data_IF_464540265803
#
_entry.id   IF_464540265803
#
_cell.length_a   1.000
_cell.length_b   1.000
_cell.length_c   1.000
_cell.angle_alpha   90.00
_cell.angle_beta   90.00
_cell.angle_gamma   90.00
#
_symmetry.space_group_name_H-M   'P 1'
#
loop_
_entity.id
_entity.type
_entity.pdbx_description
1 polymer ?
#
# COMPACT_ATOMS: atom_id res chain seq x y z
N UNK A 1 17.12 -17.59 11.28
CA UNK A 1 15.92 -17.87 11.62
C UNK A 1 14.66 -17.08 12.38
N UNK A 2 14.77 -16.18 13.03
CA UNK A 2 14.00 -15.64 13.94
C UNK A 2 13.26 -14.43 13.42
N UNK A 3 13.43 -14.14 12.45
CA UNK A 3 13.19 -12.66 11.84
C UNK A 3 11.67 -12.28 11.11
N UNK A 4 11.36 -13.84 10.61
CA UNK A 4 10.67 -13.77 9.63
C UNK A 4 9.12 -12.98 9.58
N UNK A 5 8.52 -13.05 10.87
CA UNK A 5 7.10 -12.37 10.97
C UNK A 5 7.12 -11.02 10.50
N UNK A 6 8.02 -9.96 11.10
CA UNK A 6 7.92 -8.78 10.46
C UNK A 6 8.31 -8.45 8.89
N UNK A 7 9.08 -9.48 8.38
CA UNK A 7 9.61 -9.57 6.88
C UNK A 7 8.37 -9.84 6.09
N UNK A 8 7.54 -10.38 6.38
CA UNK A 8 6.20 -10.91 5.67
C UNK A 8 5.54 -9.89 4.83
N UNK A 9 4.82 -9.01 6.23
CA UNK A 9 4.05 -7.87 6.08
C UNK A 9 4.88 -6.79 5.02
N UNK A 10 6.09 -6.43 5.43
CA UNK A 10 6.96 -5.63 5.02
C UNK A 10 7.13 -6.10 3.31
N UNK A 11 7.11 -7.24 3.64
CA UNK A 11 7.55 -7.56 1.87
C UNK A 11 6.27 -7.93 0.80
N UNK A 12 5.16 -7.94 1.49
CA UNK A 12 3.51 -7.86 0.81
C UNK A 12 3.55 -6.42 0.47
N UNK A 13 4.25 -5.23 1.88
CA UNK A 13 3.45 -3.67 1.43
C UNK A 13 5.12 -3.56 -0.12
N UNK A 14 5.67 -3.81 0.09
CA UNK A 14 6.82 -3.22 -1.24
C UNK A 14 6.19 -4.12 -2.30
N UNK A 15 5.97 -5.37 -2.65
CA UNK A 15 5.42 -6.01 -3.84
C UNK A 15 4.29 -4.97 -4.30
N UNK A 16 3.16 -5.10 -2.95
CA UNK A 16 2.52 -3.99 -3.45
C UNK A 16 2.26 -2.91 -4.23
N UNK A 17 3.53 -2.08 -3.71
CA UNK A 17 3.74 -0.53 -3.54
C UNK A 17 4.35 -0.78 -5.14
N UNK A 18 5.00 -1.49 -5.24
CA UNK A 18 6.15 -2.02 -6.62
C UNK A 18 5.10 -1.91 -8.23
N UNK A 19 4.56 -2.88 -7.73
CA UNK A 19 2.80 -3.30 -8.80
C UNK A 19 2.11 -2.13 -8.97
N UNK A 20 1.42 -1.20 -7.68
CA UNK A 20 0.65 -0.58 -8.31
C UNK A 20 1.86 0.63 -8.65
N UNK A 21 3.12 1.05 -8.65
CA UNK A 21 3.49 1.99 -8.94
C UNK A 21 3.68 1.23 -10.92
N UNK A 22 4.41 0.00 -10.90
CA UNK A 22 4.33 -0.10 -12.37
C UNK A 22 2.88 0.35 -13.03
N UNK A 23 1.32 0.00 -12.49
CA UNK A 23 0.63 -0.70 -12.55
C UNK A 23 0.45 1.03 -13.61
N UNK A 24 0.50 2.00 -12.74
CA UNK A 24 0.41 3.47 -12.91
C UNK A 24 0.89 3.77 -14.04
N UNK A 25 2.38 3.74 -13.83
CA UNK A 25 2.96 3.91 -15.11
C UNK A 25 2.66 3.33 -16.40
N UNK A 26 2.17 2.21 -16.60
CA UNK A 26 2.19 1.66 -17.75
C UNK A 26 0.57 1.89 -18.52
N UNK A 27 -0.04 2.59 -17.58
CA UNK A 27 -1.40 3.00 -17.97
C UNK A 27 -1.15 4.97 -18.71
N UNK A 28 -0.21 5.45 -18.72
CA UNK A 28 0.50 6.31 -18.85
C UNK A 28 0.92 5.87 -20.07
N UNK A 29 1.52 5.01 -20.64
CA UNK A 29 2.59 4.37 -21.23
C UNK A 29 1.38 3.79 -22.58
N UNK A 30 0.91 3.21 -22.08
CA UNK A 30 -0.25 2.50 -22.75
C UNK A 30 -1.41 3.48 -23.64
N UNK A 31 -1.38 4.31 -22.73
CA UNK A 31 -2.55 5.16 -22.89
C UNK A 31 -3.72 4.66 -23.75
N UNK A 32 -4.57 3.55 -22.99
CA UNK A 32 -5.35 2.60 -23.50
C UNK A 32 -6.82 3.46 -23.03
N UNK A 33 -7.61 3.21 -24.35
CA UNK A 33 -9.07 3.92 -24.24
C UNK A 33 -10.01 3.22 -23.11
N UNK A 34 -10.84 4.19 -22.12
CA UNK A 34 -11.81 3.15 -21.40
C UNK A 34 -12.73 2.55 -22.45
N UNK A 35 -13.58 1.29 -21.77
CA UNK A 35 -14.87 1.18 -22.38
C UNK A 35 -15.85 2.36 -22.95
N UNK A 36 -16.14 1.98 -24.04
CA UNK A 36 -17.03 3.76 -24.59
C UNK A 36 -18.34 3.38 -24.23
N UNK A 37 -18.68 4.64 -24.11
CA UNK A 37 -19.92 5.02 -23.12
C UNK A 37 -21.39 5.89 -24.23
N UNK A 38 -22.30 5.65 -25.29
CA UNK A 38 -22.52 3.95 -24.82
C UNK A 38 -22.08 3.10 -25.30
N UNK A 39 -22.50 1.38 -24.87
CA UNK A 39 -23.31 1.10 -24.51
C UNK A 39 -23.31 0.77 -22.49
N UNK A 40 -22.40 1.23 -22.25
CA UNK A 40 -21.81 0.98 -20.93
C UNK A 40 -21.73 2.12 -19.95
N UNK A 41 -23.30 2.21 -18.94
CA UNK A 41 -22.51 3.16 -17.97
C UNK A 41 -21.98 3.42 -17.27
N UNK A 42 -21.50 4.35 -16.77
CA UNK A 42 -19.98 4.68 -15.92
C UNK A 42 -20.71 5.33 -14.55
N UNK A 43 -20.66 4.33 -13.79
CA UNK A 43 -20.88 4.48 -12.49
C UNK A 43 -20.02 5.53 -11.47
N UNK A 44 -18.96 5.40 -11.85
CA UNK A 44 -17.61 6.58 -11.27
C UNK A 44 -17.27 7.35 -11.52
N UNK A 45 -17.74 8.51 -11.84
CA UNK A 45 -17.55 9.99 -13.13
C UNK A 45 -16.59 10.58 -12.50
N UNK A 46 -15.88 10.45 -10.99
CA UNK A 46 -14.04 11.21 -11.03
C UNK A 46 -13.51 10.55 -11.37
N UNK A 47 -13.49 9.36 -12.13
CA UNK A 47 -11.95 8.67 -12.57
C UNK A 47 -12.12 8.46 -14.62
N UNK A 48 -13.18 9.44 -15.25
CA UNK A 48 -13.61 8.72 -16.74
C UNK A 48 -11.94 9.37 -17.47
N UNK A 49 -11.47 10.59 -16.52
CA UNK A 49 -10.17 10.86 -17.14
C UNK A 49 -8.54 10.03 -17.41
N UNK A 50 -9.07 9.10 -17.05
CA UNK A 50 -7.97 7.89 -16.84
C UNK A 50 -8.09 6.98 -17.66
N UNK A 51 -6.52 6.31 -18.37
CA UNK A 51 -6.56 4.97 -19.08
C UNK A 51 -6.75 3.74 -18.40
N UNK A 52 -7.41 3.05 -19.44
CA UNK A 52 -8.26 1.98 -19.37
C UNK A 52 -7.05 0.37 -18.38
N UNK A 53 -5.83 0.48 -19.15
CA UNK A 53 -4.77 -0.68 -19.07
C UNK A 53 -4.16 -0.04 -18.61
N UNK A 54 -3.20 -1.23 -17.47
CA UNK A 54 -4.38 -2.31 -16.58
C UNK A 54 -4.75 -1.56 -15.83
N UNK A 55 -5.81 -3.00 -15.37
CA UNK A 55 -6.38 -2.63 -13.85
C UNK A 55 -5.40 -2.35 -12.77
N UNK A 56 -5.59 -1.41 -12.27
CA UNK A 56 -4.38 -1.28 -11.08
C UNK A 56 -5.47 -1.90 -9.70
N UNK A 57 -6.41 -1.56 -10.03
CA UNK A 57 -7.65 -2.38 -8.30
C UNK A 57 -7.63 -4.09 -8.88
N UNK A 58 -7.37 -4.25 -10.00
CA UNK A 58 -7.41 -5.97 -10.38
C UNK A 58 -5.45 -6.24 -9.48
N UNK A 59 -4.92 -5.54 -10.35
CA UNK A 59 -3.23 -5.89 -9.58
C UNK A 59 -3.20 -5.91 -8.57
N UNK A 60 -3.59 -4.60 -7.51
CA UNK A 60 -3.61 -4.75 -6.43
C UNK A 60 -3.99 -5.97 -5.68
N UNK A 61 -5.69 -6.07 -6.16
CA UNK A 61 -6.24 -7.40 -5.19
C UNK A 61 -5.36 -7.98 -4.98
N UNK A 62 -4.70 -8.78 -6.28
CA UNK A 62 -3.98 -9.94 -6.97
C UNK A 62 -2.67 -9.74 -6.12
N UNK A 63 -2.11 -8.44 -6.16
CA UNK A 63 -0.59 -8.91 -5.38
C UNK A 63 -0.82 -8.81 -3.66
N UNK A 64 -1.87 -8.53 -3.21
CA UNK A 64 -2.18 -8.23 -1.73
C UNK A 64 -2.38 -9.90 -1.56
N UNK A 65 -3.61 -10.36 -1.98
CA UNK A 65 -4.05 -11.45 -1.88
C UNK A 65 -2.71 -12.89 -2.18
N UNK A 66 -2.13 -12.60 -2.97
CA UNK A 66 -1.26 -13.76 -2.80
C UNK A 66 -0.10 -13.62 -2.56
N UNK A 67 0.13 -12.75 -2.07
CA UNK A 67 1.59 -12.26 -1.30
C UNK A 67 1.20 -12.43 0.05
N UNK A 68 -0.26 -12.18 0.57
CA UNK A 68 -0.60 -12.72 2.00
C UNK A 68 -0.54 -14.28 1.83
N UNK A 69 -1.19 -15.30 0.67
CA UNK A 69 -0.97 -16.83 1.04
C UNK A 69 0.24 -17.23 0.65
N UNK A 70 1.72 -16.43 0.36
CA UNK A 70 2.58 -17.15 0.18
C UNK A 70 3.40 -16.93 1.52
N UNK A 71 2.61 -15.82 2.08
CA UNK A 71 3.58 -15.49 3.66
C UNK A 71 3.35 -16.24 4.49
N UNK A 72 1.62 -16.72 4.20
CA UNK A 72 1.32 -17.33 5.70
C UNK A 72 1.48 -18.67 5.14
N UNK A 73 1.94 -19.58 4.19
CA UNK A 73 1.79 -20.47 3.86
C UNK A 73 2.93 -21.50 4.91
N UNK A 74 4.06 -20.56 5.68
CA UNK A 74 5.11 -21.92 5.84
C UNK A 74 4.85 -21.48 7.80
N UNK A 75 3.51 -20.58 7.69
CA UNK A 75 3.65 -19.93 9.34
C UNK A 75 2.40 -20.30 9.96
N UNK A 76 1.18 -20.61 9.37
CA UNK A 76 0.10 -20.87 10.20
C UNK A 76 -0.65 -22.22 9.41
N UNK A 77 -0.98 -23.31 10.49
CA UNK A 77 -1.59 -24.40 9.91
C UNK A 77 -2.98 -24.45 9.85
N UNK A 78 -2.99 -24.08 8.81
CA UNK A 78 -4.52 -24.01 7.76
C UNK A 78 -4.20 -24.98 6.27
N UNK A 79 -5.16 -25.84 5.74
CA UNK A 79 -5.51 -26.41 4.35
C UNK A 79 -4.74 -25.16 3.43
N UNK A 80 -3.97 -25.57 2.30
CA UNK A 80 -3.28 -24.92 1.80
C UNK A 80 -4.40 -24.59 0.33
N UNK A 81 -4.99 -25.06 0.05
CA UNK A 81 -6.21 -25.33 -0.84
C UNK A 81 -7.74 -24.26 -0.19
N UNK A 82 -7.60 -23.98 0.85
CA UNK A 82 -8.47 -23.25 1.45
C UNK A 82 -7.97 -21.75 1.72
N UNK A 83 -6.51 -21.48 2.04
CA UNK A 83 -5.87 -20.11 1.54
C UNK A 83 -5.75 -19.42 0.04
N UNK A 84 -5.59 -20.61 -1.10
CA UNK A 84 -6.16 -20.44 -2.60
C UNK A 84 -7.17 -20.21 -2.82
N UNK A 85 -7.99 -20.46 -2.40
CA UNK A 85 -9.82 -20.41 -2.43
C UNK A 85 -9.97 -18.90 -2.04
N UNK A 86 -9.86 -18.40 -0.97
CA UNK A 86 -10.06 -17.70 -0.16
C UNK A 86 -8.90 -16.18 -1.11
N UNK A 87 -7.62 -16.35 -1.91
CA UNK A 87 -7.02 -15.53 -2.37
C UNK A 87 -7.70 -14.94 -3.67
N UNK A 88 -7.81 -16.26 -4.14
CA UNK A 88 -8.88 -16.68 -6.00
C UNK A 88 -10.38 -15.75 -5.72
N UNK A 89 -10.94 -15.71 -4.24
CA UNK A 89 -12.12 -15.36 -4.35
C UNK A 89 -12.19 -13.86 -4.17
N UNK A 90 -11.23 -13.45 -3.39
CA UNK A 90 -10.65 -11.79 -2.89
C UNK A 90 -10.90 -11.18 -4.65
N UNK A 91 -9.39 -11.41 -4.83
CA UNK A 91 -9.43 -11.60 -6.69
C UNK A 91 -10.29 -11.33 -7.38
N UNK A 92 -11.40 -12.19 -7.76
CA UNK A 92 -12.15 -12.30 -8.29
C UNK A 92 -13.31 -11.54 -7.89
N UNK A 93 -13.26 -10.96 -6.56
CA UNK A 93 -14.40 -10.46 -6.46
C UNK A 93 -14.31 -8.50 -6.51
N UNK A 94 -13.14 -8.43 -6.55
CA UNK A 94 -12.58 -6.98 -6.49
C UNK A 94 -12.34 -7.16 -8.63
N UNK A 95 -12.21 -7.61 -8.72
CA UNK A 95 -12.55 -8.17 -10.76
C UNK A 95 -13.71 -7.68 -11.14
N UNK A 96 -14.46 -8.20 -10.38
CA UNK A 96 -15.58 -8.10 -10.86
C UNK A 96 -16.39 -7.02 -10.85
N UNK A 97 -16.11 -6.07 -9.60
CA UNK A 97 -16.78 -5.16 -9.14
C UNK A 97 -16.43 -3.92 -10.10
N UNK A 98 -15.11 -4.05 -10.91
CA UNK A 98 -14.27 -2.83 -12.01
C UNK A 98 -15.32 -3.32 -13.20
N UNK A 99 -15.52 -4.46 -13.42
CA UNK A 99 -16.44 -5.19 -14.50
C UNK A 99 -18.11 -3.94 -14.52
N UNK A 100 -18.66 -4.58 -13.27
CA UNK A 100 -19.94 -4.21 -12.88
C UNK A 100 -20.25 -2.22 -12.71
N UNK A 101 -19.09 -1.97 -12.77
CA UNK A 101 -18.88 -0.48 -12.58
C UNK A 101 -18.70 0.43 -13.32
N UNK A 102 -18.46 -0.42 -14.75
CA UNK A 102 -18.39 -0.29 -16.19
C UNK A 102 -17.10 0.53 -16.70
N UNK A 103 -16.65 0.15 -15.66
CA UNK A 103 -15.05 1.17 -15.72
C UNK A 103 -13.64 0.36 -16.66
N UNK A 104 -13.37 -0.74 -16.69
CA UNK A 104 -13.05 -1.79 -17.55
C UNK A 104 -13.41 -2.50 -18.27
N UNK A 105 -12.39 -2.99 -19.12
CA UNK A 105 -13.02 -4.44 -20.00
C UNK A 105 -12.49 -5.87 -19.27
N UNK A 106 -12.69 -6.74 -19.94
CA UNK A 106 -12.38 -8.05 -19.04
C UNK A 106 -10.19 -8.13 -19.28
N UNK A 107 -10.10 -7.42 -20.41
CA UNK A 107 -8.88 -7.49 -21.19
C UNK A 107 -7.99 -6.60 -20.03
N UNK A 108 -8.75 -5.81 -19.75
CA UNK A 108 -7.78 -4.71 -18.78
C UNK A 108 -7.75 -5.43 -17.12
N UNK A 109 -8.92 -6.47 -16.96
CA UNK A 109 -8.58 -6.83 -16.27
C UNK A 109 -7.57 -8.12 -16.18
N UNK A 110 -7.75 -9.09 -16.91
CA UNK A 110 -7.01 -10.10 -17.22
C UNK A 110 -5.18 -9.37 -17.36
N UNK A 111 -5.12 -8.00 -17.99
CA UNK A 111 -3.36 -8.31 -18.17
C UNK A 111 -2.88 -7.24 -16.85
N UNK A 112 -3.93 -6.76 -16.34
CA UNK A 112 -3.72 -6.50 -14.91
C UNK A 112 -3.07 -7.70 -13.67
N UNK A 113 -3.89 -8.93 -14.20
CA UNK A 113 -3.66 -10.34 -13.26
C UNK A 113 -2.62 -10.53 -13.66
N UNK A 114 -2.07 -10.77 -14.65
CA UNK A 114 -1.39 -11.70 -15.72
C UNK A 114 -0.23 -10.49 -15.31
N UNK A 115 0.43 -9.27 -15.81
CA UNK A 115 1.04 -8.06 -14.65
C UNK A 115 1.98 -8.53 -13.69
N UNK A 116 1.06 -9.00 -12.91
CA UNK A 116 0.77 -8.86 -11.19
C UNK A 116 1.60 -10.59 -10.89
N UNK A 117 0.89 -11.12 -11.77
CA UNK A 117 1.70 -12.52 -11.53
C UNK A 117 2.67 -12.64 -11.53
N UNK A 118 3.21 -11.77 -12.66
CA UNK A 118 4.89 -11.96 -13.34
C UNK A 118 5.62 -11.05 -12.69
N UNK A 119 5.26 -9.95 -12.37
CA UNK A 119 5.98 -9.01 -11.31
C UNK A 119 6.28 -9.49 -9.77
N UNK A 120 5.28 -10.51 -9.50
CA UNK A 120 5.46 -11.49 -8.06
C UNK A 120 6.01 -12.35 -8.32
N UNK A 121 6.55 -13.44 -9.48
CA UNK A 121 7.31 -14.76 -9.84
C UNK A 121 8.84 -14.05 -9.93
N UNK A 122 8.86 -13.08 -10.50
CA UNK A 122 10.45 -12.42 -10.77
C UNK A 122 10.76 -11.83 -9.12
N UNK A 123 10.30 -10.92 -8.61
CA UNK A 123 10.21 -10.51 -7.31
C UNK A 123 10.50 -11.37 -6.14
N UNK A 124 9.65 -12.82 -5.91
CA UNK A 124 9.58 -13.70 -5.09
C UNK A 124 11.41 -14.17 -4.81
N UNK A 125 11.92 -15.06 -6.16
CA UNK A 125 13.54 -15.33 -5.37
C UNK A 125 13.94 -14.42 -4.86
N UNK A 126 14.26 -12.64 -5.10
CA UNK A 126 14.68 -11.70 -4.59
C UNK A 126 14.00 -11.47 -3.29
N UNK A 127 13.24 -11.84 -2.59
CA UNK A 127 12.76 -11.14 -1.31
C UNK A 127 13.30 -11.78 0.00
N UNK A 128 14.78 -12.90 -0.44
CA UNK A 128 15.57 -13.09 0.92
C UNK A 128 16.42 -12.43 0.78
N UNK A 129 17.04 -11.86 -0.52
CA UNK A 129 18.12 -10.48 -0.43
C UNK A 129 17.72 -9.59 -0.36
N UNK A 130 16.91 -9.20 -0.72
CA UNK A 130 15.81 -7.60 -0.19
C UNK A 130 15.89 -7.49 1.22
N UNK A 131 15.22 -8.50 2.37
CA UNK A 131 15.20 -8.98 3.57
C UNK A 131 16.53 -9.16 4.10
N UNK A 132 17.68 -9.43 3.37
CA UNK A 132 19.15 -9.39 4.15
C UNK A 132 19.43 -7.70 4.46
N UNK A 133 19.46 -7.54 3.36
CA UNK A 133 19.55 -5.99 2.65
C UNK A 133 19.00 -4.85 3.67
N UNK A 134 17.64 -4.91 3.85
CA UNK A 134 17.48 -4.14 5.18
C UNK A 134 17.67 -4.39 6.18
N UNK A 135 18.06 -5.49 6.81
CA UNK A 135 18.65 -5.61 7.88
C UNK A 135 19.80 -5.13 8.23
N UNK A 136 20.80 -5.47 7.11
CA UNK A 136 22.43 -5.17 7.64
C UNK A 136 23.00 -3.81 7.19
N UNK A 137 21.90 -2.90 6.62
CA UNK A 137 22.36 -1.40 6.25
C UNK A 137 21.73 -0.08 6.90
N UNK A 138 22.46 0.08 7.85
CA UNK A 138 21.77 2.20 8.56
C UNK A 138 21.43 2.93 7.31
N UNK A 139 22.07 2.64 5.99
CA UNK A 139 21.87 3.90 4.38
C UNK A 139 20.41 3.04 4.79
N UNK A 140 19.88 1.74 4.62
CA UNK A 140 18.46 1.83 3.83
C UNK A 140 17.24 2.46 4.03
N UNK A 141 16.95 3.04 5.40
CA UNK A 141 15.98 4.31 5.73
C UNK A 141 16.41 5.37 4.36
N UNK A 142 17.18 5.81 4.57
CA UNK A 142 17.02 6.60 3.68
C UNK A 142 16.63 6.91 1.97
N UNK A 143 17.05 5.78 1.12
CA UNK A 143 17.08 5.46 0.17
C UNK A 143 15.18 4.98 -0.18
N UNK A 144 14.93 4.28 0.86
CA UNK A 144 13.77 4.35 1.05
C UNK A 144 12.67 5.33 0.96
N UNK A 145 13.49 6.63 1.70
CA UNK A 145 12.58 7.94 1.39
C UNK A 145 12.60 8.35 -0.05
N UNK A 146 14.26 8.62 -0.63
CA UNK A 146 14.81 9.40 -1.21
C UNK A 146 14.34 8.71 -2.87
N UNK A 147 14.31 7.61 -3.12
CA UNK A 147 13.96 6.71 -4.32
C UNK A 147 12.34 6.99 -4.79
N UNK A 148 11.34 6.45 -3.53
CA UNK A 148 10.02 6.51 -4.18
C UNK A 148 10.17 8.25 -4.05
N UNK A 149 10.63 8.97 -3.30
CA UNK A 149 10.64 10.74 -3.42
C UNK A 149 10.50 11.23 -5.04
N UNK A 150 12.04 10.59 -5.57
CA UNK A 150 12.40 10.77 -6.61
C UNK A 150 11.38 10.34 -8.12
N UNK A 151 11.27 9.08 -8.03
CA UNK A 151 9.65 8.11 -8.79
C UNK A 151 8.59 9.04 -8.89
N UNK A 152 8.03 9.68 -7.30
CA UNK A 152 7.00 10.09 -7.63
C UNK A 152 7.49 11.81 -8.20
N UNK A 153 8.49 12.12 -8.20
CA UNK A 153 8.61 13.62 -8.53
C UNK A 153 8.74 13.61 -9.89
N UNK A 154 9.45 12.34 -10.68
CA UNK A 154 9.75 12.14 -12.09
C UNK A 154 8.53 11.43 -12.66
N UNK A 155 7.55 10.86 -12.14
CA UNK A 155 6.66 10.43 -12.60
C UNK A 155 6.01 11.18 -14.29
N UNK A 156 5.66 10.24 -15.15
CA UNK A 156 5.35 10.74 -15.97
C UNK A 156 4.08 12.24 -16.37
N UNK A 157 4.40 12.48 -16.89
CA UNK A 157 3.52 14.00 -17.45
C UNK A 157 2.49 13.53 -18.42
N UNK A 158 1.28 13.07 -17.70
CA UNK A 158 -0.16 13.03 -18.48
C UNK A 158 -0.53 14.56 -19.76
N UNK A 159 -1.14 13.97 -20.19
CA UNK A 159 -1.24 15.05 -21.04
C UNK A 159 -2.78 16.18 -20.56
N UNK A 160 -3.15 15.66 -19.60
CA UNK A 160 -4.52 16.42 -18.81
C UNK A 160 -3.96 15.97 -17.45
N UNK A 161 -4.41 17.46 -16.81
CA UNK A 161 -4.46 17.19 -15.15
C UNK A 161 -5.34 15.49 -14.73
N UNK A 162 -4.79 14.69 -14.07
CA UNK A 162 -5.43 13.50 -13.86
C UNK A 162 -5.01 13.79 -12.53
N UNK A 163 -5.88 12.33 -11.44
CA UNK A 163 -5.44 12.16 -10.44
C UNK A 163 -4.38 11.13 -10.14
N UNK A 164 -4.12 10.40 -11.63
CA UNK A 164 -3.16 9.23 -11.02
C UNK A 164 -2.44 9.13 -10.53
N UNK A 165 -1.38 10.67 -10.58
CA UNK A 165 0.08 11.17 -10.26
C UNK A 165 -0.25 11.09 -8.76
N UNK A 166 -1.18 11.91 -8.02
CA UNK A 166 -1.07 11.86 -6.77
C UNK A 166 -1.79 10.59 -6.20
N UNK A 167 -2.56 10.14 -6.28
CA UNK A 167 -2.88 8.57 -6.13
C UNK A 167 -1.42 7.56 -6.03
N UNK A 168 -0.90 7.93 -7.13
CA UNK A 168 0.73 6.90 -6.97
C UNK A 168 1.33 7.18 -6.20
N UNK A 169 1.50 9.01 -6.09
CA UNK A 169 2.42 9.57 -4.99
C UNK A 169 1.78 8.95 -3.45
N UNK A 170 0.34 9.35 -2.89
CA UNK A 170 -0.34 8.16 -2.19
C UNK A 170 0.22 7.25 -1.25
N UNK A 171 0.27 5.98 -2.53
CA UNK A 171 0.15 4.69 -2.56
C UNK A 171 1.94 4.18 -2.15
N UNK A 172 2.84 4.98 -2.98
CA UNK A 172 4.07 4.98 -2.79
C UNK A 172 4.46 5.25 -1.38
N UNK A 173 3.94 6.45 -0.83
CA UNK A 173 4.27 7.17 0.00
C UNK A 173 3.91 6.38 1.16
N UNK A 174 3.07 5.97 1.10
CA UNK A 174 2.66 5.25 2.69
C UNK A 174 3.37 3.29 2.34
N UNK A 175 3.70 3.24 1.31
CA UNK A 175 4.56 2.24 1.28
C UNK A 175 6.27 2.32 1.76
N UNK A 176 6.45 3.22 1.30
CA UNK A 176 7.25 3.86 1.86
C UNK A 176 7.55 4.07 3.36
N UNK A 177 7.06 4.77 3.93
CA UNK A 177 6.52 4.62 5.42
C UNK A 177 6.65 3.89 6.21
N UNK A 178 5.60 3.09 5.61
CA UNK A 178 5.55 1.10 6.34
C UNK A 178 6.79 0.66 6.11
N UNK A 179 7.44 0.60 5.49
CA UNK A 179 8.83 -0.17 5.30
C UNK A 179 9.89 0.79 6.35
N UNK A 180 10.05 1.66 6.42
CA UNK A 180 10.48 2.78 7.38
C UNK A 180 10.41 2.44 8.70
N UNK A 181 8.72 2.09 9.35
CA UNK A 181 8.38 2.11 10.37
C UNK A 181 8.54 0.43 11.00
N UNK A 182 8.85 -0.05 9.49
CA UNK A 182 9.41 -1.47 9.80
C UNK A 182 10.53 -1.43 10.67
N UNK A 183 11.58 -0.82 10.00
CA UNK A 183 12.94 -1.21 9.36
C UNK A 183 13.35 -0.36 11.35
N UNK A 184 12.54 1.30 11.55
CA UNK A 184 13.09 1.66 13.25
C UNK A 184 12.56 0.58 14.00
N UNK A 185 11.02 -0.21 14.13
CA UNK A 185 10.82 -1.33 15.10
C UNK A 185 11.91 -2.28 15.04
N UNK A 186 12.72 -2.70 14.32
CA UNK A 186 13.46 -3.78 14.07
C UNK A 186 14.65 -3.47 15.02
N UNK A 187 15.14 -2.09 14.11
CA UNK A 187 16.61 -1.18 15.07
C UNK A 187 16.39 -1.11 16.49
N UNK A 188 15.18 -0.47 16.47
CA UNK A 188 14.96 -0.09 18.19
C UNK A 188 14.19 -0.66 19.10
N UNK A 189 13.53 -2.27 18.69
CA UNK A 189 12.83 -3.31 18.76
C UNK A 189 11.63 -2.51 19.72
N UNK A 190 11.34 -1.99 19.22
CA UNK A 190 9.73 -0.84 19.87
C UNK A 190 9.07 -1.90 20.18
N UNK A 191 8.83 -2.51 19.58
CA UNK A 191 7.64 -3.76 19.67
C UNK A 191 7.90 -4.90 20.02
N UNK A 192 9.03 -5.38 19.84
CA UNK A 192 9.47 -6.90 19.79
C UNK A 192 8.79 -7.49 21.33
N UNK A 193 8.45 -8.53 20.50
CA UNK A 193 7.73 -9.88 21.42
C UNK A 193 8.86 -10.94 21.00
N UNK A 194 9.66 -11.50 22.48
CA UNK A 194 10.91 -12.21 21.75
C UNK A 194 10.01 -13.68 21.40
N UNK A 195 10.62 -13.70 20.22
CA UNK A 195 10.33 -14.91 18.97
C UNK A 195 10.78 -16.32 19.86
N UNK A 196 10.18 -17.27 20.14
CA UNK A 196 9.84 -18.49 20.72
C UNK A 196 11.15 -19.11 20.00
N UNK A 197 12.25 -19.56 20.27
CA UNK A 197 13.37 -20.00 19.17
C UNK A 197 12.79 -21.42 18.30
N UNK A 198 11.96 -21.70 18.39
CA UNK A 198 11.12 -22.75 16.73
C UNK A 198 10.42 -22.06 16.39
N UNK A 199 10.43 -22.37 14.95
CA UNK A 199 8.80 -22.35 13.86
C UNK A 199 8.09 -23.10 14.36
N UNK A 200 6.75 -22.25 15.69
CA UNK A 200 5.88 -22.60 16.51
C UNK A 200 4.80 -22.42 14.89
N UNK A 201 4.59 -23.26 14.60
CA UNK A 201 3.51 -23.14 13.37
C UNK A 201 2.38 -22.98 14.44
N UNK A 202 1.54 -21.71 14.28
CA UNK A 202 0.38 -21.09 15.04
C UNK A 202 -1.09 -21.95 14.33
N UNK A 203 -1.21 -22.44 15.68
CA UNK A 203 -3.63 -22.64 15.30
C UNK A 203 -3.99 -21.65 14.94
N UNK A 204 -5.00 -21.39 14.51
CA UNK A 204 -5.79 -20.27 14.11
C UNK A 204 -6.92 -20.55 15.25
N UNK A 205 -6.58 -19.80 16.50
CA UNK A 205 -7.44 -19.64 17.42
C UNK A 205 -8.83 -19.45 17.37
N UNK A 206 -9.60 -20.44 17.57
CA UNK A 206 -11.28 -20.16 17.79
C UNK A 206 -11.73 -18.53 18.14
N UNK A 207 -12.70 -18.26 17.16
CA UNK A 207 -13.16 -16.76 17.63
C UNK A 207 -14.26 -17.05 18.44
N UNK A 208 -13.52 -16.17 19.57
CA UNK A 208 -14.13 -15.60 20.51
C UNK A 208 -14.34 -14.65 21.28
N UNK A 209 -15.87 -14.30 21.34
CA UNK A 209 -16.17 -12.72 21.73
C UNK A 209 -15.23 -11.60 22.13
N UNK A 210 -14.32 -12.15 22.85
CA UNK A 210 -13.35 -11.31 23.64
C UNK A 210 -12.43 -10.88 22.45
N UNK A 211 -11.89 -11.95 21.46
CA UNK A 211 -11.03 -11.43 20.34
C UNK A 211 -11.35 -10.39 19.64
N UNK A 212 -13.03 -10.71 19.15
CA UNK A 212 -13.55 -9.95 18.34
C UNK A 212 -13.37 -8.12 19.04
N UNK A 213 -14.19 -8.27 19.99
CA UNK A 213 -14.30 -7.15 21.12
C UNK A 213 -12.86 -6.58 20.96
N UNK A 214 -11.65 -7.17 21.66
CA UNK A 214 -10.10 -6.44 21.46
C UNK A 214 -10.02 -5.90 20.24
N UNK A 215 -10.37 -6.74 19.07
CA UNK A 215 -9.83 -6.93 17.59
C UNK A 215 -10.52 -5.32 17.20
N UNK A 216 -11.79 -5.22 17.23
CA UNK A 216 -12.40 -3.87 17.16
C UNK A 216 -11.89 -3.16 18.06
N UNK A 217 -11.90 -3.02 19.26
CA UNK A 217 -11.24 -2.07 20.11
C UNK A 217 -10.01 -1.57 19.61
N UNK A 218 -8.61 -2.32 19.08
CA UNK A 218 -7.68 -1.81 18.23
C UNK A 218 -7.41 -0.88 17.26
N UNK A 219 -9.02 -1.80 16.31
CA UNK A 219 -9.10 -1.33 15.16
C UNK A 219 -9.45 -0.12 15.28
N UNK A 220 -10.39 0.77 16.13
CA UNK A 220 -10.93 2.14 16.48
C UNK A 220 -10.03 3.18 16.93
N UNK A 221 -9.02 2.76 17.57
CA UNK A 221 -7.96 3.03 18.76
C UNK A 221 -6.94 2.98 17.04
N UNK A 222 -6.21 2.49 16.48
CA UNK A 222 -5.58 2.83 15.26
C UNK A 222 -6.34 3.93 14.29
N UNK A 223 -7.51 3.43 13.93
CA UNK A 223 -8.09 4.37 13.00
C UNK A 223 -8.13 5.26 13.32
N UNK A 224 -8.39 6.17 14.65
CA UNK A 224 -8.34 7.53 15.12
C UNK A 224 -7.13 7.94 15.33
N UNK A 225 -6.27 7.46 15.63
CA UNK A 225 -4.33 7.56 15.89
C UNK A 225 -4.13 8.17 14.51
N UNK A 226 -4.55 7.39 13.28
CA UNK A 226 -4.07 7.20 12.03
C UNK A 226 -4.48 8.59 11.38
N UNK A 227 -5.80 9.01 11.37
CA UNK A 227 -6.96 10.13 10.76
C UNK A 227 -6.67 11.03 11.51
N UNK A 228 -5.71 11.69 12.91
CA UNK A 228 -5.43 12.54 13.73
C UNK A 228 -4.22 12.74 13.21
N UNK A 229 -3.33 12.54 12.80
CA UNK A 229 -1.83 12.20 12.14
C UNK A 229 -1.52 12.52 11.04
N UNK A 230 -2.79 12.04 10.04
CA UNK A 230 -2.97 12.65 8.49
C UNK A 230 -3.76 13.84 8.87
N UNK A 231 -4.40 13.79 9.62
CA UNK A 231 -4.94 15.52 9.31
C UNK A 231 -4.21 16.53 10.13
N UNK A 232 -3.21 16.31 10.90
CA UNK A 232 -2.22 17.27 11.17
C UNK A 232 -0.76 17.48 10.25
N UNK A 233 -0.57 16.07 9.77
CA UNK A 233 0.78 16.13 9.34
C UNK A 233 -0.03 17.05 7.44
N UNK A 234 -1.14 16.70 7.04
CA UNK A 234 -1.72 17.56 6.20
C UNK A 234 -1.53 19.08 6.20
N UNK A 235 -1.78 19.41 7.23
CA UNK A 235 -2.36 20.77 7.46
C UNK A 235 -0.86 21.61 7.45
N UNK A 236 0.17 20.69 8.48
CA UNK A 236 1.42 21.30 8.54
C UNK A 236 1.98 21.44 7.44
N UNK A 237 2.34 20.40 6.28
CA UNK A 237 2.79 20.15 4.59
C UNK A 237 2.31 21.81 4.11
N UNK A 238 0.74 21.25 4.25
CA UNK A 238 0.34 22.31 3.64
C UNK A 238 0.56 23.79 3.51
N UNK A 239 0.27 24.50 5.13
CA UNK A 239 1.21 25.73 5.91
C UNK A 239 2.06 25.61 5.18
N UNK A 240 3.49 25.01 5.55
CA UNK A 240 4.86 25.23 5.05
C UNK A 240 4.72 25.50 3.77
N UNK A 241 4.38 24.60 2.40
CA UNK A 241 4.48 24.64 1.63
C UNK A 241 3.70 25.98 0.95
N UNK A 242 2.92 26.06 1.33
CA UNK A 242 2.04 27.77 0.70
C UNK A 242 3.12 28.98 1.39
N UNK A 243 3.26 28.90 2.46
CA UNK A 243 4.26 29.85 3.09
C UNK A 243 5.19 30.28 1.97
N UNK A 244 6.06 28.82 1.52
CA UNK A 244 7.48 28.84 1.01
C UNK A 244 7.20 29.21 -0.39
N UNK A 245 6.14 29.14 -0.97
CA UNK A 245 6.00 29.37 -2.11
C UNK A 245 5.19 30.72 -2.23
N UNK A 246 4.98 31.28 -1.38
CA UNK A 246 3.97 32.26 -1.16
C UNK A 246 2.40 32.39 -1.78
N UNK A 247 2.21 31.48 -1.56
CA UNK A 247 0.33 31.10 -2.60
C UNK A 247 -0.51 31.35 -1.68
N UNK A 248 -1.88 32.00 -1.45
CA UNK A 248 -2.65 32.04 -0.91
C UNK A 248 -3.28 30.45 -0.52
N UNK A 249 -3.68 30.44 0.52
CA UNK A 249 -4.01 29.56 1.38
C UNK A 249 -5.33 28.47 0.39
N UNK A 250 -5.97 29.26 -0.23
CA UNK A 250 -7.32 28.99 -0.42
C UNK A 250 -7.43 28.50 -2.11
N UNK A 251 -6.22 28.98 -2.90
CA UNK A 251 -6.26 28.42 -4.33
C UNK A 251 -6.21 27.05 -4.81
N UNK A 252 -7.31 26.44 -5.32
CA UNK A 252 -7.36 24.63 -5.57
C UNK A 252 -6.48 24.88 -6.75
N UNK A 253 -5.67 25.64 -7.47
CA UNK A 253 -4.82 25.41 -8.70
C UNK A 253 -3.44 25.36 -7.87
N UNK A 254 -3.14 25.88 -7.03
CA UNK A 254 -2.06 26.02 -6.51
C UNK A 254 -1.65 24.57 -5.73
N UNK A 255 -2.73 24.05 -4.86
CA UNK A 255 -2.92 22.68 -4.81
C UNK A 255 -2.29 21.54 -6.06
N UNK A 256 -2.81 22.16 -7.20
CA UNK A 256 -2.67 21.42 -8.11
C UNK A 256 -0.86 21.01 -8.87
N UNK A 257 -0.46 22.43 -8.55
CA UNK A 257 1.03 22.74 -8.69
C UNK A 257 1.86 21.48 -8.24
N UNK A 258 2.75 20.91 -9.29
CA UNK A 258 3.56 19.25 -8.98
C UNK A 258 4.46 20.10 -8.24
N UNK A 259 5.13 20.79 -7.44
CA UNK A 259 6.19 20.85 -6.33
C UNK A 259 5.28 21.54 -5.02
N UNK A 260 4.15 21.55 -5.31
CA UNK A 260 3.33 21.16 -3.77
C UNK A 260 2.44 20.36 -3.60
N UNK A 261 1.98 19.75 -4.83
CA UNK A 261 0.98 17.93 -4.65
C UNK A 261 1.57 17.30 -4.16
N UNK A 262 3.00 17.17 -4.69
CA UNK A 262 4.33 15.84 -4.77
C UNK A 262 4.07 15.69 -3.04
N UNK A 263 5.00 17.31 -2.92
CA UNK A 263 5.67 17.17 -1.56
C UNK A 263 4.81 16.66 0.10
N UNK A 264 3.62 17.16 -0.32
CA UNK A 264 2.66 17.44 0.74
C UNK A 264 2.26 15.96 0.64
N UNK A 265 1.72 15.77 -0.10
CA UNK A 265 1.21 14.01 -0.26
C UNK A 265 2.19 13.03 0.13
N UNK A 266 3.40 12.86 -0.46
CA UNK A 266 4.22 12.26 0.02
C UNK A 266 4.64 12.31 1.63
N UNK A 267 4.85 13.23 2.40
CA UNK A 267 4.84 14.06 3.33
C UNK A 267 3.90 13.05 4.67
N UNK A 268 2.71 13.67 4.02
CA UNK A 268 1.18 12.97 4.73
C UNK A 268 1.13 11.43 4.66
N UNK A 269 1.48 10.75 3.53
CA UNK A 269 1.12 9.39 3.40
C UNK A 269 2.38 8.63 4.10
N UNK A 270 3.63 9.08 3.79
CA UNK A 270 4.86 8.54 4.90
C UNK A 270 4.45 8.62 6.63
N UNK A 271 4.09 9.47 6.86
CA UNK A 271 3.87 9.98 8.18
C UNK A 271 2.80 9.06 8.89
N UNK A 272 1.51 8.42 7.76
CA UNK A 272 0.73 7.84 7.74
C UNK A 272 1.20 6.44 8.05
N UNK A 273 2.21 5.90 7.51
CA UNK A 273 2.67 4.83 7.07
C UNK A 273 3.63 4.38 8.27
N UNK A 274 4.12 5.02 8.60
CA UNK A 274 4.87 5.20 9.70
C UNK A 274 4.10 5.32 10.89
N UNK A 275 3.21 5.87 11.36
CA UNK A 275 2.17 5.73 12.60
C UNK A 275 1.51 4.42 12.55
N UNK A 276 0.99 4.21 11.80
CA UNK A 276 0.42 2.67 11.61
C UNK A 276 1.46 1.32 11.96
N UNK A 277 2.67 1.44 11.48
CA UNK A 277 3.66 0.43 12.26
C UNK A 277 4.46 0.73 13.15
N UNK A 278 4.12 2.22 13.47
CA UNK A 278 5.80 2.11 14.64
C UNK A 278 4.44 2.59 15.79
N UNK A 279 3.96 3.67 15.90
CA UNK A 279 2.89 4.23 17.26
C UNK A 279 2.11 3.83 17.24
N UNK A 280 1.28 2.49 16.48
CA UNK A 280 -0.05 2.31 16.73
C UNK A 280 0.04 1.27 17.63
N UNK A 281 1.36 0.17 17.40
CA UNK A 281 1.45 -0.60 18.29
C UNK A 281 2.30 -0.71 19.25
N UNK A 282 3.06 0.90 19.58
CA UNK A 282 3.76 1.09 20.70
C UNK A 282 2.15 1.97 21.88
N UNK A 283 0.86 2.21 20.97
CA UNK A 283 0.24 3.13 21.67
C UNK A 283 -0.45 1.84 22.48
N UNK A 284 -1.05 0.87 21.73
CA UNK A 284 -1.53 -0.35 22.01
C UNK A 284 -1.08 -1.75 23.78
N UNK A 285 0.36 -1.54 23.04
CA UNK A 285 1.52 -1.82 24.26
C UNK A 285 1.17 -0.82 25.79
N UNK A 286 1.34 0.54 25.57
CA UNK A 286 1.09 1.25 26.77
C UNK A 286 -0.53 1.28 27.21
N UNK A 287 -1.64 0.72 26.32
CA UNK A 287 -3.16 0.53 26.58
C UNK A 287 -3.22 -0.85 27.31
N UNK A 288 -2.03 -1.44 27.16
CA UNK A 288 -1.98 -2.88 28.02
C UNK A 288 -3.15 -3.92 26.63
N UNK A 289 -3.27 -3.19 25.75
CA UNK A 289 -3.80 -4.16 24.46
C UNK A 289 -3.49 -5.52 23.73
N UNK A 290 -2.52 -5.64 23.43
CA UNK A 290 -1.38 -6.24 22.85
C UNK A 290 -1.32 -8.01 23.16
#
# INVERSE_FOLDING_TARGET
MKTRVWITSALQNKTSSLVMYIGQVAKDILKWPRPSSPPVVKLEKRVVAEYGMPSTHAMAATAISFTLLISTMDRYQYPFALGLTMAVVFSTLVCLSRLYTGMHTVLDVLGGVLITAFLIALTYPAWTLIDSLDSASPLFPVCVIVVPFFLCYNYPVSDYYSPTRADTTTIVAAGAGVTLGFWINHFFQLVAQPTPTFPVIRSIPALTTDMLVLGLTKFMVGIVLIVLVRQLVQNLSLQVLFSWFKVVTRNKEARRRLEIEVPYKFVTYTSVGLCATTFVPMLHRFLGLL
#
